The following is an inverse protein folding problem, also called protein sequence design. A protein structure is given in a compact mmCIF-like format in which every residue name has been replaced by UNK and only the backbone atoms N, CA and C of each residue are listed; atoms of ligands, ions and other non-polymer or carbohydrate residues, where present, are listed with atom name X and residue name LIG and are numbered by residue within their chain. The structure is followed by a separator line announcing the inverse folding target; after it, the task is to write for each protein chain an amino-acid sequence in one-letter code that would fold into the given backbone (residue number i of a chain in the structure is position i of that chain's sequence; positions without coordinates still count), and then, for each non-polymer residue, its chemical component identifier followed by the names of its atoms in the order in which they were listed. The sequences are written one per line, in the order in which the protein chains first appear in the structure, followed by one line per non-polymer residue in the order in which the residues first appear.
data_IF_351878082586
#
_entry.id   IF_351878082586
#
_cell.length_a   1.000
_cell.length_b   1.000
_cell.length_c   1.000
_cell.angle_alpha   90.00
_cell.angle_beta   90.00
_cell.angle_gamma   90.00
#
_symmetry.space_group_name_H-M   'P 1'
#
loop_
_entity.id
_entity.type
_entity.pdbx_description
1 polymer ?
#
# COMPACT_ATOMS: atom_id res chain seq x y z
N UNK A 1 -10.46 -19.73 5.79
CA UNK A 1 -8.84 -19.32 5.24
C UNK A 1 -9.39 -19.42 3.47
N UNK A 2 -8.41 -18.39 2.89
CA UNK A 2 -8.94 -18.37 1.28
C UNK A 2 -7.83 -19.55 0.93
N UNK A 3 -8.81 -20.46 -0.28
CA UNK A 3 -8.13 -21.21 -1.29
C UNK A 3 -7.83 -20.67 -2.22
N UNK A 4 -6.45 -20.63 -2.99
CA UNK A 4 -5.81 -20.35 -4.25
C UNK A 4 -5.47 -21.53 -4.85
N UNK A 5 -6.04 -21.52 -6.35
CA UNK A 5 -5.48 -22.30 -7.41
C UNK A 5 -4.06 -22.49 -7.49
N UNK A 6 -3.89 -23.44 -8.46
CA UNK A 6 -1.96 -23.13 -8.60
C UNK A 6 -1.75 -22.02 -9.75
N UNK A 7 -2.88 -21.76 -10.23
CA UNK A 7 -3.16 -20.95 -11.81
C UNK A 7 -3.28 -19.63 -11.00
N UNK A 8 -3.83 -19.27 -10.17
CA UNK A 8 -4.25 -18.12 -9.40
C UNK A 8 -2.81 -17.53 -8.69
N UNK A 9 -2.05 -18.26 -8.20
CA UNK A 9 -0.56 -18.04 -7.40
C UNK A 9 0.06 -17.67 -8.63
N UNK A 10 0.50 -18.47 -9.71
CA UNK A 10 1.02 -18.55 -10.59
C UNK A 10 0.85 -17.29 -11.99
N UNK A 11 -0.69 -17.00 -11.73
CA UNK A 11 -0.54 -15.79 -12.15
C UNK A 11 -0.18 -14.61 -11.46
N UNK A 12 -0.16 -14.20 -10.22
CA UNK A 12 -0.16 -13.45 -9.36
C UNK A 12 1.18 -13.49 -9.00
N UNK A 13 2.10 -14.06 -8.94
CA UNK A 13 3.36 -14.15 -8.81
C UNK A 13 4.44 -14.28 -10.14
N UNK A 14 3.52 -14.22 -11.40
CA UNK A 14 3.87 -13.42 -12.57
C UNK A 14 3.99 -12.51 -12.87
N UNK A 15 2.43 -11.61 -12.30
CA UNK A 15 2.98 -10.42 -12.24
C UNK A 15 3.47 -9.77 -11.70
N UNK A 16 3.77 -9.85 -10.71
CA UNK A 16 4.54 -9.35 -9.02
C UNK A 16 6.22 -9.47 -9.77
N UNK A 17 6.45 -9.83 -10.22
CA UNK A 17 8.02 -10.22 -11.35
C UNK A 17 8.25 -9.16 -11.56
N UNK A 18 7.11 -8.63 -12.61
CA UNK A 18 7.30 -7.54 -13.34
C UNK A 18 7.20 -6.20 -12.73
N UNK A 19 6.44 -6.08 -11.23
CA UNK A 19 6.39 -5.06 -11.15
C UNK A 19 7.34 -3.64 -10.29
N UNK A 20 7.70 -3.19 -10.34
CA UNK A 20 8.59 -1.72 -10.19
C UNK A 20 8.19 -1.03 -8.92
N UNK A 21 8.60 -1.82 -7.94
CA UNK A 21 8.13 -1.61 -6.73
C UNK A 21 8.31 -0.58 -6.15
N UNK A 22 9.35 0.60 -6.28
CA UNK A 22 9.43 2.35 -6.13
C UNK A 22 8.57 2.80 -6.53
N UNK A 23 8.19 2.29 -8.04
CA UNK A 23 7.45 3.61 -8.56
C UNK A 23 6.42 3.58 -9.08
N UNK A 24 5.82 1.89 -9.11
CA UNK A 24 4.29 1.37 -9.04
C UNK A 24 3.67 2.38 -7.79
N UNK A 25 4.66 1.75 -6.30
CA UNK A 25 4.26 2.36 -4.94
C UNK A 25 4.13 3.62 -4.75
N UNK A 26 5.45 4.28 -5.54
CA UNK A 26 5.31 5.75 -5.04
C UNK A 26 3.65 6.38 -5.86
N UNK A 27 3.35 5.93 -7.36
CA UNK A 27 2.59 6.46 -8.18
C UNK A 27 0.76 6.03 -7.17
N UNK A 28 0.84 4.22 -6.72
CA UNK A 28 -0.38 4.29 -6.19
C UNK A 28 -0.54 5.09 -4.62
N UNK A 29 0.05 5.57 -4.02
CA UNK A 29 0.64 6.36 -2.83
C UNK A 29 0.05 7.75 -3.54
N UNK A 30 0.57 8.05 -4.07
CA UNK A 30 0.17 9.97 -4.65
C UNK A 30 -1.22 10.11 -5.15
N UNK A 31 -1.70 8.73 -6.19
CA UNK A 31 -2.77 8.80 -6.55
C UNK A 31 -4.04 8.81 -5.40
N UNK A 32 -3.71 8.17 -4.64
CA UNK A 32 -4.66 7.87 -3.18
C UNK A 32 -5.08 9.25 -2.55
N UNK A 33 -3.51 9.98 -2.62
CA UNK A 33 -4.19 11.31 -1.68
C UNK A 33 -4.71 12.26 -2.86
N UNK A 34 -4.32 12.27 -3.77
CA UNK A 34 -5.38 13.26 -5.02
C UNK A 34 -6.48 13.05 -4.77
N UNK A 35 -6.80 11.52 -5.07
CA UNK A 35 -8.04 11.19 -5.31
C UNK A 35 -9.13 11.26 -4.95
N UNK A 36 -8.61 10.91 -3.26
CA UNK A 36 -9.14 11.17 -2.09
C UNK A 36 -8.51 11.89 -1.04
N UNK A 37 -8.59 13.10 -1.30
CA UNK A 37 -7.38 14.06 -0.62
C UNK A 37 -8.21 14.05 1.06
N UNK A 38 -9.28 12.91 1.77
CA UNK A 38 -9.35 12.87 3.43
C UNK A 38 -8.19 12.29 3.69
N UNK A 39 -7.35 11.18 2.76
CA UNK A 39 -6.45 10.22 3.46
C UNK A 39 -5.45 11.07 3.76
N UNK A 40 -4.85 12.84 3.00
CA UNK A 40 -4.06 13.20 3.85
C UNK A 40 -3.88 13.79 4.94
N UNK A 41 -4.85 13.22 5.67
CA UNK A 41 -4.62 13.64 6.89
C UNK A 41 -4.04 12.67 8.30
N UNK A 42 -3.91 11.59 7.67
CA UNK A 42 -2.80 10.67 8.01
C UNK A 42 -1.61 10.25 7.56
N UNK A 43 -1.08 11.79 7.07
CA UNK A 43 0.42 12.21 6.43
C UNK A 43 0.68 13.30 6.47
N UNK A 44 0.36 13.70 7.56
CA UNK A 44 0.44 15.28 8.47
C UNK A 44 2.02 15.64 8.36
N UNK A 45 2.81 14.99 8.78
CA UNK A 45 4.36 14.57 8.97
C UNK A 45 5.02 14.47 7.22
N UNK A 46 4.57 14.42 6.44
CA UNK A 46 4.99 14.20 5.19
C UNK A 46 5.28 15.76 3.90
N UNK A 47 5.08 16.79 5.00
CA UNK A 47 5.15 18.27 4.20
C UNK A 47 4.79 18.76 3.36
N UNK A 48 4.94 19.09 2.30
CA UNK A 48 3.78 19.98 1.56
C UNK A 48 2.46 18.89 0.78
N UNK A 49 1.40 19.04 0.48
CA UNK A 49 0.73 17.70 0.01
C UNK A 49 -0.55 18.90 -0.91
N UNK A 50 -0.47 20.32 -0.80
CA UNK A 50 -1.54 20.97 -0.77
C UNK A 50 -1.93 21.26 -2.42
N UNK A 51 -0.98 20.45 -3.26
CA UNK A 51 -1.69 20.29 -4.94
C UNK A 51 -1.21 18.65 -5.84
N UNK A 52 -1.10 18.05 -6.39
CA UNK A 52 -1.19 17.12 -7.26
C UNK A 52 0.50 17.04 -7.65
N UNK A 53 0.45 18.30 -7.86
CA UNK A 53 2.35 18.64 -8.55
C UNK A 53 3.19 18.41 -7.12
N UNK A 54 2.54 18.85 -6.44
CA UNK A 54 3.41 18.77 -4.76
C UNK A 54 3.37 17.33 -4.30
N UNK A 55 2.56 16.55 -4.58
CA UNK A 55 2.06 15.43 -3.94
C UNK A 55 3.28 14.20 -4.52
N UNK A 56 3.01 14.17 -6.26
CA UNK A 56 3.98 13.71 -6.97
C UNK A 56 5.30 13.53 -6.42
N UNK A 57 5.82 15.33 -6.81
CA UNK A 57 7.59 15.74 -6.25
C UNK A 57 7.42 15.34 -4.80
N UNK A 58 6.95 14.88 -3.80
CA UNK A 58 7.03 14.98 -2.59
C UNK A 58 7.90 13.34 -2.45
N UNK A 59 9.07 13.32 -2.01
CA UNK A 59 10.09 12.08 -1.41
C UNK A 59 9.64 11.09 -0.20
N UNK A 60 8.96 11.87 0.74
CA UNK A 60 8.21 11.40 1.83
C UNK A 60 6.86 10.27 1.22
N UNK A 61 6.14 10.82 0.35
CA UNK A 61 5.21 9.88 -0.44
C UNK A 61 5.82 8.13 -1.19
N UNK A 62 6.66 8.77 -1.86
CA UNK A 62 7.81 8.30 -2.89
C UNK A 62 8.06 6.80 -1.64
N UNK A 63 9.07 7.65 -0.81
CA UNK A 63 9.40 6.28 0.37
C UNK A 63 8.45 5.29 0.79
N UNK A 64 7.31 6.32 1.48
CA UNK A 64 6.10 5.67 1.91
C UNK A 64 5.48 4.92 1.11
N UNK A 65 5.21 4.86 -0.49
CA UNK A 65 4.50 4.42 -1.42
C UNK A 65 5.21 3.09 -1.65
N UNK A 66 6.68 3.13 -1.56
CA UNK A 66 7.72 1.77 -1.92
C UNK A 66 7.61 1.31 -0.59
N UNK A 67 7.45 1.47 0.31
CA UNK A 67 7.07 0.56 1.99
C UNK A 67 6.04 -0.05 1.41
N UNK A 68 4.59 0.41 1.29
CA UNK A 68 3.44 0.25 1.35
C UNK A 68 3.48 -0.93 0.17
N UNK A 69 3.83 -1.05 -1.22
CA UNK A 69 3.72 -1.77 -1.95
C UNK A 69 4.90 -3.13 -1.66
N UNK A 70 6.19 -3.22 -0.61
CA UNK A 70 6.80 -3.91 -0.39
C UNK A 70 6.14 -4.90 0.42
N UNK A 71 5.43 -4.54 1.89
CA UNK A 71 4.02 -5.03 2.37
C UNK A 71 3.38 -6.01 0.98
N UNK A 72 2.82 -5.40 0.38
CA UNK A 72 2.28 -6.33 -0.98
C UNK A 72 3.07 -7.24 -1.39
N UNK A 73 4.32 -7.41 -1.46
CA UNK A 73 5.47 -8.34 -1.73
C UNK A 73 5.31 -9.32 -0.73
N UNK A 74 5.31 -9.15 0.30
CA UNK A 74 4.99 -10.21 1.39
C UNK A 74 4.13 -10.92 1.78
N UNK A 75 2.51 -10.15 1.27
CA UNK A 75 1.76 -10.70 1.41
C UNK A 75 2.07 -11.94 -0.27
N UNK A 76 2.13 -11.79 -1.20
CA UNK A 76 2.59 -12.60 -2.37
C UNK A 76 3.79 -13.56 -2.27
N UNK A 77 4.51 -13.64 -1.32
CA UNK A 77 5.27 -14.32 -0.96
C UNK A 77 4.72 -15.48 -0.13
N UNK A 78 3.25 -15.37 0.42
CA UNK A 78 3.03 -15.83 1.93
C UNK A 78 1.44 -15.85 0.95
N UNK A 79 0.96 -16.55 0.21
CA UNK A 79 -0.50 -15.83 -0.13
C UNK A 79 -1.46 -17.15 0.76
N UNK A 80 -1.04 -18.50 1.75
CA UNK A 80 -1.67 -18.93 2.21
C UNK A 80 -1.89 -18.75 3.90
N UNK A 81 -1.23 -17.45 3.89
CA UNK A 81 -1.24 -16.95 5.51
C UNK A 81 -1.32 -15.40 5.47
N UNK A 82 -2.20 -14.73 4.60
CA UNK A 82 -1.67 -13.03 4.52
C UNK A 82 -2.26 -12.41 5.94
N UNK A 83 -3.61 -13.34 6.93
CA UNK A 83 -3.98 -13.11 7.66
C UNK A 83 -2.82 -12.63 8.78
N UNK A 84 -2.08 -13.75 8.74
CA UNK A 84 -0.95 -13.83 9.83
C UNK A 84 0.33 -12.38 9.76
N UNK A 85 0.17 -12.68 8.38
CA UNK A 85 1.97 -11.75 7.50
C UNK A 85 1.16 -10.23 8.00
N UNK A 86 -0.19 -9.73 7.78
CA UNK A 86 -0.51 -8.67 8.64
C UNK A 86 -1.27 -8.42 9.65
N UNK A 87 -0.74 -9.44 10.94
CA UNK A 87 -1.44 -9.17 11.83
C UNK A 87 -1.07 -7.82 12.69
N UNK A 88 0.51 -7.67 12.83
CA UNK A 88 0.59 -6.31 13.41
C UNK A 88 0.43 -5.07 12.63
N UNK A 89 0.11 -5.52 11.20
CA UNK A 89 0.03 -3.80 10.60
C UNK A 89 -1.68 -3.86 10.58
N UNK A 90 -1.98 -4.93 10.91
CA UNK A 90 -3.73 -4.59 11.04
C UNK A 90 -3.77 -3.89 12.51
N UNK A 91 -3.04 -4.25 13.64
CA UNK A 91 -2.92 -3.57 15.16
C UNK A 91 -2.62 -1.87 14.57
N UNK A 92 -1.30 -1.62 13.91
CA UNK A 92 -0.97 -0.80 13.58
C UNK A 92 -2.17 0.66 12.83
N UNK A 93 -2.66 -0.13 12.04
CA UNK A 93 -3.63 0.72 11.36
C UNK A 93 -4.96 0.72 11.95
N UNK A 94 -5.72 -0.20 12.59
CA UNK A 94 -6.74 -0.16 13.39
C UNK A 94 -6.18 0.59 14.94
N UNK A 95 -5.90 0.35 15.60
CA UNK A 95 -5.81 0.66 17.04
C UNK A 95 -5.04 1.80 17.33
N UNK A 96 -3.74 2.13 16.55
CA UNK A 96 -3.02 2.73 16.83
C UNK A 96 -3.23 4.43 15.79
N UNK A 97 -3.33 4.15 13.75
CA UNK A 97 -3.55 5.02 13.38
C UNK A 97 -4.97 5.50 12.61
N UNK A 98 -6.08 4.58 13.31
CA UNK A 98 -7.59 4.53 13.28
C UNK A 98 -8.07 4.98 11.85
N UNK A 99 -7.47 4.73 11.32
CA UNK A 99 -7.90 4.21 9.82
C UNK A 99 -9.34 3.66 9.24
N UNK A 100 -10.05 4.37 9.23
CA UNK A 100 -11.09 3.47 8.49
C UNK A 100 -11.13 2.52 7.55
N UNK A 101 -11.51 1.00 8.22
CA UNK A 101 -11.51 0.15 6.91
C UNK A 101 -11.77 0.72 5.44
N UNK A 102 -12.73 1.48 5.19
CA UNK A 102 -12.56 1.77 3.96
C UNK A 102 -11.72 2.49 2.68
N UNK A 103 -10.79 2.94 3.90
CA UNK A 103 -9.51 3.60 2.94
C UNK A 103 -8.43 2.59 2.47
N UNK A 104 -8.55 1.24 2.78
CA UNK A 104 -7.73 -0.08 1.90
C UNK A 104 -8.54 -0.61 0.97
N UNK A 105 -9.61 -0.51 0.67
CA UNK A 105 -10.35 -0.89 -0.84
C UNK A 105 -10.35 0.01 -1.69
#
# INVERSE_FOLDING_TARGET
MVHWTAEEKQLITGLWGKVNVADCGAEALARLLIVYPWTQRFFSSFGNLSSPTAILGNPMVRAHGKKVLSSFGDAVKNLDNIKNTFAQLSELHCDKLHVDPENFR
#
